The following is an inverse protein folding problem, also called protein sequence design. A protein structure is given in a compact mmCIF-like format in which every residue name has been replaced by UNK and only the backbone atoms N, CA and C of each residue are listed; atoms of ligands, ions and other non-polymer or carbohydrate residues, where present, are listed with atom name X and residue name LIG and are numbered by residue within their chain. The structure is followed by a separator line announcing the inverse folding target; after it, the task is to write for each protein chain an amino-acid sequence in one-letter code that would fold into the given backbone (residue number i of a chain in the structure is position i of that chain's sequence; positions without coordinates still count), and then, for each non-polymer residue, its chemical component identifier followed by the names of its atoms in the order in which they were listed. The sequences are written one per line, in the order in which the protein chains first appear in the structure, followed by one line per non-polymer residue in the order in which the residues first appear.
data_IF_359212466784
#
_entry.id   IF_359212466784
#
_cell.length_a   1.000
_cell.length_b   1.000
_cell.length_c   1.000
_cell.angle_alpha   90.00
_cell.angle_beta   90.00
_cell.angle_gamma   90.00
#
_symmetry.space_group_name_H-M   'P 1'
#
loop_
_entity.id
_entity.type
_entity.pdbx_description
1 polymer ?
#
# COMPACT_ATOMS: atom_id res chain seq x y z
N UNK A 1 2.78 4.73 6.03
CA UNK A 1 2.28 2.49 5.58
C UNK A 1 1.52 3.20 4.38
N UNK A 2 1.46 2.24 3.45
CA UNK A 2 0.68 1.73 2.26
C UNK A 2 1.09 0.02 2.06
N UNK A 3 -0.49 -0.07 1.76
CA UNK A 3 -0.56 -1.68 1.29
C UNK A 3 -1.18 -1.29 -0.59
N UNK A 4 -0.14 -2.68 -1.13
CA UNK A 4 -0.75 -2.92 -1.98
C UNK A 4 -1.17 -4.69 -2.44
N UNK A 5 -2.03 -4.77 -3.28
CA UNK A 5 -2.26 -5.80 -3.65
C UNK A 5 -2.12 -6.48 -5.16
N UNK A 6 -1.15 -7.33 -4.94
CA UNK A 6 -0.14 -7.78 -5.97
C UNK A 6 -1.02 -8.46 -7.02
N UNK A 7 -0.78 -9.07 -8.30
CA UNK A 7 -1.41 -9.28 -9.94
C UNK A 7 -2.17 -10.83 -8.87
N UNK A 8 -0.87 -11.45 -8.24
CA UNK A 8 -1.23 -12.73 -7.65
C UNK A 8 -2.22 -13.15 -6.13
N UNK A 9 -3.13 -11.59 -5.94
CA UNK A 9 -4.25 -11.14 -4.76
C UNK A 9 -3.27 -11.25 -3.44
N UNK A 10 -1.58 -11.84 -3.26
CA UNK A 10 -0.96 -11.30 -2.11
C UNK A 10 -1.02 -9.83 -1.98
N UNK A 11 -0.63 -9.40 -0.85
CA UNK A 11 -0.05 -8.24 -0.43
C UNK A 11 0.87 -7.77 0.17
N UNK A 12 1.52 -6.56 -0.17
CA UNK A 12 2.53 -6.49 0.48
C UNK A 12 2.46 -4.60 0.91
N UNK A 13 3.38 -5.00 2.20
CA UNK A 13 3.07 -3.17 3.14
C UNK A 13 4.35 -2.48 2.92
N UNK A 14 4.08 -1.49 2.82
CA UNK A 14 5.84 -0.71 2.80
C UNK A 14 6.26 0.60 3.46
N UNK A 15 6.52 1.56 3.64
CA UNK A 15 6.42 2.87 3.65
C UNK A 15 7.28 3.41 2.87
N UNK A 16 6.62 5.13 2.70
CA UNK A 16 7.38 5.53 1.69
C UNK A 16 6.69 7.27 2.36
N UNK A 17 7.43 8.21 1.42
CA UNK A 17 6.72 9.59 1.54
C UNK A 17 5.87 10.24 0.17
N UNK A 18 6.29 9.65 -0.81
CA UNK A 18 5.83 9.57 -1.93
C UNK A 18 5.40 7.71 -2.35
N UNK A 19 3.71 8.25 -2.19
CA UNK A 19 3.14 6.70 -2.33
C UNK A 19 2.79 6.78 -4.07
N UNK A 20 2.03 7.26 -4.82
CA UNK A 20 2.79 7.41 -6.56
C UNK A 20 3.70 7.12 -6.75
N UNK A 21 4.86 7.69 -6.63
CA UNK A 21 6.31 7.77 -7.14
C UNK A 21 6.47 5.67 -6.33
N UNK A 22 6.30 5.59 -5.52
CA UNK A 22 6.87 4.37 -5.24
C UNK A 22 6.02 3.19 -5.69
N UNK A 23 4.73 3.61 -5.44
CA UNK A 23 4.04 2.60 -6.69
C UNK A 23 4.18 2.11 -8.06
N UNK A 24 4.72 3.66 -8.47
CA UNK A 24 4.91 3.32 -10.10
C UNK A 24 6.37 3.09 -10.13
N UNK A 25 6.69 3.17 -9.07
CA UNK A 25 8.45 2.37 -8.89
C UNK A 25 8.05 0.64 -8.91
N UNK A 26 7.33 0.40 -7.84
CA UNK A 26 7.01 -1.15 -8.12
C UNK A 26 6.69 -1.68 -9.65
N UNK A 27 5.49 -1.11 -9.80
CA UNK A 27 5.19 -1.66 -11.36
C UNK A 27 6.08 -1.50 -12.61
N UNK A 28 7.37 -0.87 -12.13
CA UNK A 28 8.42 -0.77 -13.41
C UNK A 28 9.55 -1.45 -12.62
N UNK A 29 8.89 -2.62 -12.13
CA UNK A 29 9.85 -3.80 -11.72
C UNK A 29 11.13 -3.11 -10.72
N UNK A 30 10.91 -2.18 -10.19
CA UNK A 30 12.74 -1.56 -9.71
C UNK A 30 12.11 -1.16 -7.86
N UNK A 31 11.05 -1.85 -7.68
CA UNK A 31 10.15 -1.97 -6.05
C UNK A 31 11.50 -2.98 -4.94
N UNK A 32 10.37 -3.24 -4.34
CA UNK A 32 11.01 -4.02 -3.56
C UNK A 32 10.81 -5.91 -4.31
N UNK A 33 11.95 -6.68 -3.95
CA UNK A 33 11.68 -7.88 -4.48
C UNK A 33 10.53 -8.96 -4.94
N UNK A 34 9.99 -8.77 -3.82
CA UNK A 34 8.76 -9.29 -3.36
C UNK A 34 7.55 -9.12 -4.80
N UNK A 35 7.48 -7.71 -4.99
CA UNK A 35 6.66 -7.22 -6.32
C UNK A 35 7.16 -6.97 -7.46
N UNK A 36 8.90 -7.36 -7.33
CA UNK A 36 9.36 -7.44 -9.20
C UNK A 36 8.99 -8.59 -9.92
N UNK A 37 8.47 -9.82 -9.26
CA UNK A 37 7.12 -10.79 -10.00
C UNK A 37 5.74 -10.68 -9.85
N UNK A 38 4.90 -9.73 -9.43
CA UNK A 38 4.09 -9.91 -8.52
C UNK A 38 3.05 -8.87 -9.12
N UNK A 39 3.33 -7.90 -10.27
CA UNK A 39 2.98 -6.80 -11.35
C UNK A 39 1.88 -7.18 -11.89
N UNK A 40 0.91 -6.33 -12.10
CA UNK A 40 1.33 -4.78 -11.53
C UNK A 40 0.26 -4.94 -9.99
N UNK A 41 0.86 -3.99 -9.42
CA UNK A 41 -0.02 -4.27 -8.36
C UNK A 41 -0.69 -2.79 -7.89
N UNK A 42 -2.09 -3.03 -7.28
CA UNK A 42 -2.74 -1.83 -6.63
C UNK A 42 -2.71 -1.10 -5.60
N UNK A 43 -2.69 0.27 -5.04
CA UNK A 43 -2.50 0.50 -3.39
C UNK A 43 -3.96 0.37 -2.97
N UNK A 44 -4.57 -0.18 -2.06
CA UNK A 44 -5.55 -1.03 -1.73
C UNK A 44 -6.02 -0.09 -0.11
N UNK A 45 -4.97 0.44 0.52
CA UNK A 45 -4.64 0.99 1.77
C UNK A 45 -3.62 1.58 1.82
N UNK A 46 -3.76 2.96 2.80
CA UNK A 46 -2.81 4.07 3.18
C UNK A 46 -2.80 4.43 4.65
N UNK A 47 -1.64 4.84 5.30
CA UNK A 47 -2.00 5.56 6.57
C UNK A 47 -0.91 6.61 6.42
N UNK A 48 -1.12 8.02 6.63
CA UNK A 48 -0.65 8.74 6.90
C UNK A 48 0.17 9.02 8.39
N UNK A 49 1.93 9.47 8.44
CA UNK A 49 1.80 10.02 10.06
C UNK A 49 3.16 10.99 9.89
N UNK A 50 2.92 11.35 11.10
CA UNK A 50 3.90 12.76 11.09
C UNK A 50 4.99 12.23 10.83
N UNK A 51 5.82 11.33 11.70
CA UNK A 51 7.15 11.08 11.62
C UNK A 51 7.28 9.68 10.79
N UNK A 52 8.75 9.51 10.44
CA UNK A 52 8.98 8.06 9.40
C UNK A 52 8.98 6.83 10.73
N UNK A 53 9.18 7.29 11.92
CA UNK A 53 9.01 6.42 13.29
C UNK A 53 8.05 6.15 13.31
N UNK A 54 7.05 6.63 13.68
CA UNK A 54 5.48 6.56 13.60
C UNK A 54 4.94 5.29 12.30
N UNK A 55 5.32 5.67 11.98
CA UNK A 55 5.17 4.87 9.63
C UNK A 55 6.00 3.39 9.75
N UNK A 56 6.81 3.48 10.24
CA UNK A 56 7.62 2.66 10.50
C UNK A 56 7.11 1.49 11.62
N UNK A 57 6.79 1.82 12.47
CA UNK A 57 6.21 1.33 13.39
C UNK A 57 4.88 0.71 13.00
N UNK A 58 4.23 1.44 12.58
CA UNK A 58 3.21 0.41 11.96
C UNK A 58 3.00 -0.26 10.92
N UNK A 59 4.18 0.00 9.85
CA UNK A 59 4.30 -1.03 8.81
C UNK A 59 4.69 -2.45 10.06
N UNK A 60 5.37 -2.62 10.57
CA UNK A 60 6.11 -3.17 11.52
C UNK A 60 4.70 -3.99 11.82
N UNK A 61 4.03 -3.39 12.84
CA UNK A 61 2.55 -3.96 13.52
C UNK A 61 1.94 -4.72 12.51
N UNK A 62 1.18 -3.94 11.69
CA UNK A 62 0.41 -4.72 10.14
C UNK A 62 1.09 -5.64 9.54
N UNK A 63 2.42 -5.50 9.75
CA UNK A 63 2.82 -6.72 8.57
C UNK A 63 2.61 -8.32 9.37
N UNK A 64 2.41 -7.93 11.34
CA UNK A 64 2.64 -9.24 11.98
C UNK A 64 1.34 -9.82 11.53
N UNK A 65 0.26 -9.23 11.11
CA UNK A 65 -1.28 -9.40 11.21
C UNK A 65 -1.02 -10.74 10.32
N UNK A 66 -2.29 -11.55 11.08
CA UNK A 66 -2.86 -12.70 9.63
C UNK A 66 -3.60 -11.65 8.69
N UNK A 67 -3.61 -12.86 7.64
CA UNK A 67 -4.36 -12.09 6.23
C UNK A 67 -5.63 -11.73 7.04
N UNK A 68 -6.53 -12.67 7.38
CA UNK A 68 -7.78 -11.77 8.15
C UNK A 68 -8.03 -10.92 8.93
N UNK A 69 -6.58 -10.79 9.42
CA UNK A 69 -6.78 -9.89 10.62
C UNK A 69 -6.56 -8.10 9.77
N UNK A 70 -5.56 -8.55 8.87
CA UNK A 70 -5.11 -7.73 7.92
C UNK A 70 -6.46 -6.99 7.35
N UNK A 71 -7.60 -7.58 6.47
CA UNK A 71 -8.46 -7.74 5.82
C UNK A 71 -9.70 -6.93 7.04
N UNK A 72 -9.57 -7.63 7.47
CA UNK A 72 -10.52 -6.22 9.06
C UNK A 72 -10.04 -5.19 9.35
N UNK A 73 -8.85 -4.84 9.55
CA UNK A 73 -8.24 -3.95 10.31
C UNK A 73 -8.67 -2.72 8.84
N UNK A 74 -8.03 -3.42 7.81
CA UNK A 74 -8.49 -2.12 6.87
C UNK A 74 -9.91 -1.63 6.48
N UNK A 75 -10.72 -2.55 6.58
CA UNK A 75 -11.94 -2.74 6.58
C UNK A 75 -12.61 -1.51 7.69
N UNK A 76 -12.07 -1.96 8.95
CA UNK A 76 -12.63 -0.81 10.26
C UNK A 76 -12.20 0.58 9.97
N UNK A 77 -10.94 0.81 9.06
CA UNK A 77 -10.34 2.22 8.98
C UNK A 77 -10.40 2.51 7.82
N UNK A 78 -11.56 2.03 6.66
CA UNK A 78 -11.81 2.66 5.17
C UNK A 78 -12.83 3.83 5.87
N UNK A 79 -13.00 4.56 5.37
CA UNK A 79 -14.53 5.67 5.06
C UNK A 79 -14.40 6.51 3.41
N UNK A 80 -15.35 7.10 3.75
CA UNK A 80 -15.86 7.53 2.28
C UNK A 80 -14.36 8.27 1.72
N UNK A 81 -14.00 9.17 2.48
CA UNK A 81 -13.06 10.06 2.20
C UNK A 81 -11.54 9.37 1.90
N UNK A 82 -11.11 8.57 2.60
CA UNK A 82 -9.95 7.38 2.38
C UNK A 82 -10.24 6.31 0.86
N UNK A 83 -11.72 6.30 0.57
CA UNK A 83 -11.87 5.14 -0.50
C UNK A 83 -11.78 6.39 -2.03
N UNK A 84 -11.88 7.66 -1.72
CA UNK A 84 -11.99 8.56 -2.76
C UNK A 84 -10.51 8.90 -3.03
N UNK A 85 -9.78 9.03 -1.82
CA UNK A 85 -8.28 8.93 -2.21
C UNK A 85 -7.05 7.62 -2.79
N UNK A 86 -8.15 6.69 -2.93
CA UNK A 86 -7.46 5.39 -3.18
C UNK A 86 -7.87 5.42 -4.31
N UNK A 87 -8.81 5.74 -5.26
CA UNK A 87 -9.18 6.02 -6.21
C UNK A 87 -8.28 6.87 -7.16
N UNK A 88 -8.17 8.08 -6.44
CA UNK A 88 -7.17 9.58 -7.11
C UNK A 88 -6.39 8.79 -7.00
N UNK A 89 -5.44 8.25 -6.35
CA UNK A 89 -4.12 7.97 -6.24
C UNK A 89 -3.94 6.48 -7.42
N UNK A 90 -4.69 5.72 -7.41
CA UNK A 90 -4.67 4.27 -8.36
C UNK A 90 -4.85 5.34 -9.92
N UNK A 91 -5.60 6.17 -9.84
CA UNK A 91 -5.57 6.57 -10.84
C UNK A 91 -4.09 7.66 -11.89
N UNK A 92 -3.83 7.90 -10.57
CA UNK A 92 -2.45 8.73 -11.10
C UNK A 92 -0.98 7.75 -11.71
N UNK A 93 -1.60 6.76 -10.39
CA UNK A 93 -0.54 5.92 -10.77
C UNK A 93 -0.34 4.68 -12.38
N UNK A 94 -1.52 4.93 -12.75
CA UNK A 94 -1.89 4.53 -13.99
C UNK A 94 -1.32 5.65 -15.02
N UNK A 95 -1.20 6.93 -14.79
CA UNK A 95 -0.86 7.77 -15.69
C UNK A 95 1.10 7.39 -16.26
N UNK A 96 0.72 7.60 -17.44
CA UNK A 96 2.31 7.48 -17.92
C UNK A 96 3.01 8.57 -17.43
#
# INVERSE_FOLDING_TARGET
MYVVECCDKTWYTGYTTDIIRRIKTHNAKKGAKYTRVRVPVKLIYFEEFETKSEATRAESLFKKLTRSKKEEYILLNLNANKKQDLKDFNMKIKEK
#
